data_IF_314073407031
#
_entry.id   IF_314073407031
#
_cell.length_a   1.000
_cell.length_b   1.000
_cell.length_c   1.000
_cell.angle_alpha   90.00
_cell.angle_beta   90.00
_cell.angle_gamma   90.00
#
_symmetry.space_group_name_H-M   'P 1'
#
loop_
_entity.id
_entity.type
_entity.pdbx_description
1 polymer ?
#
# COMPACT_ATOMS: atom_id res chain seq x y z
N UNK A 1 -1.70 17.86 22.61
CA UNK A 1 -0.77 16.79 22.87
C UNK A 1 -2.05 15.56 23.62
N UNK A 2 -1.82 14.76 22.74
CA UNK A 2 -3.14 13.55 22.86
C UNK A 2 -2.30 12.16 23.07
N UNK A 3 -0.79 12.31 23.70
CA UNK A 3 -0.05 11.26 24.13
C UNK A 3 -0.80 11.18 25.34
N UNK A 4 -1.20 9.59 25.36
CA UNK A 4 -1.76 9.11 27.06
C UNK A 4 -0.33 9.75 28.31
N UNK A 5 -1.41 9.96 28.79
CA UNK A 5 -0.28 10.51 30.06
C UNK A 5 0.51 11.32 30.00
N UNK A 6 1.07 12.27 28.86
CA UNK A 6 1.95 13.28 28.85
C UNK A 6 3.49 12.72 29.28
N UNK A 7 4.10 11.75 29.06
CA UNK A 7 4.99 10.97 29.58
C UNK A 7 6.32 10.98 28.63
N UNK A 8 6.06 11.40 27.30
CA UNK A 8 6.93 11.42 26.29
C UNK A 8 6.57 9.93 25.48
N UNK A 9 6.90 9.93 24.39
CA UNK A 9 7.28 8.82 23.65
C UNK A 9 6.94 9.19 22.17
N UNK A 10 7.13 8.28 20.59
CA UNK A 10 7.25 8.51 19.67
C UNK A 10 6.00 9.87 19.34
N UNK A 11 6.35 10.53 18.56
CA UNK A 11 4.88 11.45 17.71
C UNK A 11 4.36 10.69 17.07
N UNK A 12 2.55 11.04 17.20
CA UNK A 12 1.38 10.30 16.96
C UNK A 12 1.65 10.43 15.40
N UNK A 13 1.05 9.34 14.90
CA UNK A 13 0.52 9.07 13.28
C UNK A 13 0.24 10.27 12.62
N UNK A 14 0.61 11.02 11.20
CA UNK A 14 0.05 12.07 10.76
C UNK A 14 -1.34 11.30 10.42
N UNK A 15 -1.50 10.39 10.60
CA UNK A 15 -2.73 9.36 10.12
C UNK A 15 -4.08 9.95 11.10
N UNK A 16 -3.06 10.50 12.61
CA UNK A 16 -4.38 10.25 14.07
C UNK A 16 -5.51 11.19 13.42
N UNK A 17 -5.16 12.03 12.85
CA UNK A 17 -6.00 13.24 12.42
C UNK A 17 -7.34 12.74 11.44
N UNK A 18 -7.67 11.45 10.89
CA UNK A 18 -8.03 10.66 9.96
C UNK A 18 -8.92 9.85 11.18
N UNK A 19 -8.68 9.28 11.90
CA UNK A 19 -9.21 8.62 13.10
C UNK A 19 -9.97 9.52 13.54
N UNK A 20 -9.62 10.54 13.72
CA UNK A 20 -10.47 11.18 15.24
C UNK A 20 -11.53 12.16 14.33
N UNK A 21 -11.50 13.01 12.82
CA UNK A 21 -12.63 13.63 12.15
C UNK A 21 -13.33 13.20 11.07
N UNK A 22 -13.12 11.52 11.31
CA UNK A 22 -14.25 11.22 10.12
C UNK A 22 -15.54 10.34 11.85
N UNK A 23 -16.55 10.81 11.46
CA UNK A 23 -17.69 10.82 12.59
C UNK A 23 -18.02 9.16 12.34
N UNK A 24 -17.07 8.44 13.33
CA UNK A 24 -17.78 6.88 12.89
C UNK A 24 -16.89 6.34 14.21
N UNK A 25 -17.40 5.65 15.37
CA UNK A 25 -16.87 4.87 16.48
C UNK A 25 -15.74 4.41 16.29
N UNK A 26 -15.69 3.46 14.83
CA UNK A 26 -14.48 3.17 14.44
C UNK A 26 -14.03 3.13 13.15
N UNK A 27 -13.10 3.29 12.83
CA UNK A 27 -12.27 3.64 11.37
C UNK A 27 -10.54 2.62 11.15
N UNK A 28 -10.43 2.14 10.24
CA UNK A 28 -9.50 1.51 9.39
C UNK A 28 -8.97 2.02 8.46
N UNK A 29 -7.61 2.40 8.66
CA UNK A 29 -6.92 2.60 7.37
C UNK A 29 -5.55 1.46 6.86
N UNK A 30 -5.95 1.42 6.29
CA UNK A 30 -4.99 0.37 5.74
C UNK A 30 -4.42 0.09 4.22
N UNK A 31 -3.34 -0.34 3.41
CA UNK A 31 -2.58 -0.40 2.53
C UNK A 31 -2.44 -1.86 1.87
N UNK A 32 -3.76 -2.14 1.55
CA UNK A 32 -3.98 -3.44 1.18
C UNK A 32 -3.38 -3.32 -0.37
N UNK A 33 -2.69 -4.54 -1.43
CA UNK A 33 -1.98 -4.17 -2.76
C UNK A 33 -3.18 -3.90 -3.54
N UNK A 34 -4.57 -4.47 -3.35
CA UNK A 34 -5.61 -4.54 -4.32
C UNK A 34 -6.10 -3.09 -4.11
N UNK A 35 -6.08 -2.40 -3.13
CA UNK A 35 -6.68 -1.07 -2.61
C UNK A 35 -5.69 -0.14 -2.99
N UNK A 36 -4.05 -0.23 -2.96
CA UNK A 36 -3.29 0.35 -3.65
C UNK A 36 -3.06 0.46 -5.04
N UNK A 37 -3.21 -0.73 -5.75
CA UNK A 37 -3.53 -0.87 -7.03
C UNK A 37 -4.20 -0.10 -8.12
N UNK A 38 -5.84 0.52 -7.46
CA UNK A 38 -7.24 1.04 -7.85
C UNK A 38 -6.01 2.52 -7.13
N UNK A 39 -5.68 2.52 -6.08
CA UNK A 39 -5.75 4.09 -5.41
C UNK A 39 -4.49 5.19 -6.49
N UNK A 40 -3.63 4.01 -7.32
CA UNK A 40 -2.66 4.26 -7.58
C UNK A 40 -2.60 4.19 -9.53
N UNK A 41 -3.84 3.46 -9.99
CA UNK A 41 -4.57 3.70 -10.99
C UNK A 41 -4.94 5.17 -11.93
N UNK A 42 -4.27 5.53 -13.53
CA UNK A 42 -4.23 6.44 -13.65
C UNK A 42 -6.09 7.17 -14.01
N UNK A 43 -6.90 5.85 -13.89
CA UNK A 43 -8.47 6.11 -13.82
C UNK A 43 -8.84 5.27 -12.42
N UNK A 44 -8.24 5.61 -11.27
CA UNK A 44 -8.42 4.68 -10.26
C UNK A 44 -10.15 5.52 -9.84
N UNK A 45 -10.35 6.84 -9.77
CA UNK A 45 -11.81 7.20 -9.49
C UNK A 45 -12.78 6.71 -10.66
N UNK A 46 -12.79 6.27 -11.57
CA UNK A 46 -13.64 5.69 -12.88
C UNK A 46 -14.01 4.53 -12.35
N UNK A 47 -12.61 3.37 -11.44
CA UNK A 47 -12.56 1.98 -11.54
C UNK A 47 -13.12 1.95 -10.43
N UNK A 48 -12.76 2.69 -9.13
CA UNK A 48 -13.57 2.86 -7.86
C UNK A 48 -15.02 2.89 -7.87
N UNK A 49 -15.87 3.93 -9.09
CA UNK A 49 -17.19 4.30 -9.12
C UNK A 49 -18.01 2.68 -9.66
N UNK A 50 -17.30 1.88 -11.16
CA UNK A 50 -17.09 0.97 -11.39
C UNK A 50 -17.28 -0.38 -10.34
N UNK A 51 -15.89 -0.46 -9.86
CA UNK A 51 -16.23 -1.73 -8.82
C UNK A 51 -17.45 -1.89 -7.72
N UNK A 52 -17.48 -0.16 -7.12
CA UNK A 52 -17.98 -0.36 -5.56
C UNK A 52 -18.80 0.35 -5.73
N UNK A 53 -19.48 1.25 -6.91
CA UNK A 53 -20.78 1.71 -7.04
C UNK A 53 -20.18 3.41 -5.82
N UNK A 54 -21.47 3.48 -5.43
CA UNK A 54 -21.58 4.49 -4.14
C UNK A 54 -21.65 4.04 -3.11
N UNK A 55 -21.11 3.10 -2.38
CA UNK A 55 -20.53 2.20 -1.06
C UNK A 55 -18.64 2.85 -1.19
N UNK A 56 -18.09 3.29 -1.73
CA UNK A 56 -16.77 3.81 -1.66
C UNK A 56 -16.54 4.69 -2.70
N UNK A 57 -16.46 6.03 -1.64
CA UNK A 57 -16.25 7.34 -2.72
C UNK A 57 -14.74 7.22 -2.92
N UNK A 58 -14.47 7.97 -3.91
CA UNK A 58 -13.09 8.36 -3.75
C UNK A 58 -12.17 9.89 -3.46
N UNK A 59 -11.21 9.82 -3.03
CA UNK A 59 -10.38 10.87 -2.33
C UNK A 59 -8.86 11.35 -3.01
N UNK A 60 -9.28 12.51 -3.87
CA UNK A 60 -8.37 12.91 -4.67
C UNK A 60 -6.61 12.79 -3.72
N UNK A 61 -5.19 12.49 -4.65
CA UNK A 61 -4.21 12.46 -3.62
C UNK A 61 -4.48 13.72 -3.23
N UNK A 62 -4.07 13.64 -2.32
CA UNK A 62 -3.37 14.78 -1.09
C UNK A 62 -2.17 14.31 -0.02
N UNK A 63 -1.35 14.93 0.11
CA UNK A 63 -0.51 14.52 1.41
C UNK A 63 -1.46 14.21 2.81
N UNK A 64 -0.66 13.00 2.98
CA UNK A 64 -1.24 12.60 4.60
C UNK A 64 -1.15 13.30 5.59
N UNK A 65 -2.13 13.94 6.47
CA UNK A 65 -2.16 14.81 7.56
C UNK A 65 -3.86 15.28 7.91
N UNK A 66 -3.86 16.33 8.83
CA UNK A 66 -5.05 16.77 9.18
C UNK A 66 -6.01 17.21 8.01
N UNK A 67 -5.75 17.73 6.93
CA UNK A 67 -6.82 18.18 5.64
C UNK A 67 -6.67 17.11 4.77
N UNK A 68 -6.29 16.24 4.99
CA UNK A 68 -6.88 14.90 4.28
C UNK A 68 -8.29 13.73 5.39
N UNK A 69 -7.76 13.74 6.49
CA UNK A 69 -8.74 13.90 7.62
C UNK A 69 -10.43 14.51 7.65
N UNK A 70 -9.88 15.84 7.26
CA UNK A 70 -11.06 16.93 7.12
C UNK A 70 -12.07 16.18 5.33
N UNK A 71 -11.18 15.79 4.20
CA UNK A 71 -11.73 15.52 3.07
C UNK A 71 -12.02 14.50 3.20
N UNK A 72 -11.80 13.48 3.97
CA UNK A 72 -12.61 12.12 4.57
C UNK A 72 -13.86 12.07 5.19
N UNK A 73 -14.10 12.83 6.08
CA UNK A 73 -14.84 13.63 7.04
C UNK A 73 -16.17 14.27 5.78
N UNK A 74 -15.82 15.11 5.23
CA UNK A 74 -16.96 15.69 4.42
C UNK A 74 -17.54 14.47 3.32
N UNK A 75 -16.90 13.39 3.01
CA UNK A 75 -16.99 12.77 2.05
C UNK A 75 -18.33 11.43 2.49
N UNK A 76 -17.76 11.25 4.10
CA UNK A 76 -18.83 10.26 4.72
C UNK A 76 -19.57 11.37 5.18
N UNK A 77 -19.90 12.63 5.05
CA UNK A 77 -20.98 12.99 5.56
C UNK A 77 -22.30 13.38 4.29
N UNK A 78 -21.32 13.74 3.19
CA UNK A 78 -22.18 14.06 2.02
C UNK A 78 -22.64 12.94 1.39
N UNK A 79 -22.29 11.15 1.86
CA UNK A 79 -22.21 10.15 1.56
C UNK A 79 -22.58 9.10 2.42
N UNK A 80 -23.95 8.96 3.23
CA UNK A 80 -24.21 8.48 4.38
C UNK A 80 -23.99 7.18 4.27
N UNK A 81 -24.08 6.55 2.81
CA UNK A 81 -24.36 5.08 2.54
C UNK A 81 -22.66 4.65 2.39
N UNK A 82 -21.88 5.65 1.94
CA UNK A 82 -20.58 4.97 2.22
C UNK A 82 -20.09 4.05 3.08
N UNK A 83 -19.24 3.24 3.16
CA UNK A 83 -18.44 2.20 3.87
C UNK A 83 -17.06 2.84 4.22
N UNK A 84 -16.44 3.42 3.16
CA UNK A 84 -15.30 3.34 2.88
C UNK A 84 -14.54 4.07 2.06
N UNK A 85 -13.51 4.98 1.66
CA UNK A 85 -12.81 5.54 0.72
C UNK A 85 -11.94 4.50 0.04
N UNK A 86 -11.38 5.44 -1.10
CA UNK A 86 -9.98 4.62 -1.79
C UNK A 86 -9.49 5.76 -1.85
N UNK A 87 -8.11 6.29 -1.23
CA UNK A 87 -7.44 7.49 -1.25
C UNK A 87 -6.63 7.50 -2.45
N UNK A 88 -6.44 8.55 -3.64
CA UNK A 88 -5.69 8.50 -4.37
C UNK A 88 -4.15 8.67 -4.24
N UNK A 89 -3.66 7.42 -4.60
CA UNK A 89 -1.91 7.52 -4.36
C UNK A 89 -1.76 7.15 -3.10
N UNK A 90 -3.01 6.45 -1.98
CA UNK A 90 -2.29 6.25 -0.39
C UNK A 90 -2.82 5.02 -0.38
N UNK A 91 -4.20 4.80 -0.18
CA UNK A 91 -4.23 3.64 0.82
C UNK A 91 -5.80 3.22 -0.07
N UNK A 92 -6.60 2.91 1.28
CA UNK A 92 -8.00 2.57 2.32
C UNK A 92 -8.11 3.49 3.27
N UNK A 93 -9.45 4.21 3.93
CA UNK A 93 -10.52 3.85 4.84
C UNK A 93 -11.16 3.64 4.82
N UNK A 94 -11.94 2.98 5.40
CA UNK A 94 -12.91 2.47 6.44
C UNK A 94 -13.33 3.06 7.49
N UNK A 95 -14.98 2.37 7.74
CA UNK A 95 -15.30 2.56 8.93
C UNK A 95 -16.72 2.15 9.34
N UNK A 96 -16.74 1.87 10.42
CA UNK A 96 -18.32 1.49 11.20
C UNK A 96 -18.64 1.97 12.61
N UNK A 97 -19.93 1.44 12.84
CA UNK A 97 -20.47 1.58 14.20
C UNK A 97 -19.81 0.40 15.23
N UNK A 98 -19.37 -0.63 15.05
CA UNK A 98 -18.99 -1.53 15.89
C UNK A 98 -17.13 -1.77 15.13
N UNK A 99 -16.23 -2.08 16.13
CA UNK A 99 -15.28 -2.80 15.63
C UNK A 99 -15.05 -3.96 14.62
N UNK A 100 -15.93 -5.01 14.96
CA UNK A 100 -16.87 -5.45 13.55
C UNK A 100 -16.83 -5.40 12.31
N UNK A 101 -17.60 -4.37 12.27
CA UNK A 101 -18.41 -3.87 11.00
C UNK A 101 -17.37 -3.08 10.59
N UNK A 102 -16.10 -2.45 10.83
CA UNK A 102 -15.06 -1.57 10.63
C UNK A 102 -14.30 -2.51 9.76
N UNK A 103 -14.39 -3.73 10.63
CA UNK A 103 -13.15 -4.73 9.45
C UNK A 103 -14.13 -5.54 8.66
N UNK A 104 -15.05 -5.47 8.87
CA UNK A 104 -15.97 -5.88 8.04
C UNK A 104 -16.14 -5.64 6.44
N UNK A 105 -16.36 -4.11 6.94
CA UNK A 105 -16.02 -3.05 5.84
C UNK A 105 -14.74 -3.35 5.03
N UNK A 106 -13.87 -3.18 6.11
CA UNK A 106 -12.03 -3.41 5.20
C UNK A 106 -11.85 -4.48 3.98
N UNK A 107 -12.52 -5.38 4.70
CA UNK A 107 -12.01 -6.79 3.96
C UNK A 107 -12.84 -7.28 2.93
N UNK A 108 -14.02 -6.37 3.12
CA UNK A 108 -15.08 -5.88 1.41
C UNK A 108 -14.48 -5.40 0.74
N UNK A 109 -13.64 -4.16 1.03
CA UNK A 109 -13.48 -3.46 -0.03
C UNK A 109 -12.41 -4.04 -0.36
N UNK A 110 -11.67 -4.48 0.41
CA UNK A 110 -10.11 -5.45 -0.44
C UNK A 110 -10.83 -5.95 -1.12
N UNK A 111 -11.79 -7.32 -0.68
CA UNK A 111 -12.20 -8.90 -1.82
C UNK A 111 -12.38 -8.01 -2.86
N UNK A 112 -13.38 -7.09 -2.54
CA UNK A 112 -13.91 -6.54 -4.18
C UNK A 112 -13.37 -6.29 -5.09
N UNK A 113 -11.55 -5.42 -4.66
CA UNK A 113 -10.74 -4.94 -5.49
C UNK A 113 -10.07 -6.17 -6.00
N UNK A 114 -9.67 -7.33 -5.24
CA UNK A 114 -8.88 -8.05 -5.42
C UNK A 114 -10.17 -9.02 -6.73
N UNK A 115 -10.97 -9.01 -6.42
CA UNK A 115 -12.01 -9.71 -7.39
C UNK A 115 -12.34 -9.03 -8.81
N UNK A 116 -12.43 -7.48 -8.41
CA UNK A 116 -12.08 -6.80 -9.76
C UNK A 116 -11.00 -6.75 -10.60
N UNK A 117 -9.77 -6.71 -9.78
CA UNK A 117 -8.37 -7.07 -10.42
C UNK A 117 -8.04 -8.38 -11.13
N UNK A 118 -8.70 -9.76 -10.51
CA UNK A 118 -8.72 -11.17 -10.83
C UNK A 118 -9.54 -10.94 -12.43
N UNK A 119 -10.53 -10.42 -12.50
CA UNK A 119 -11.85 -10.15 -13.48
C UNK A 119 -11.39 -9.45 -14.64
N UNK A 120 -10.52 -8.11 -14.36
CA UNK A 120 -10.16 -7.22 -15.42
C UNK A 120 -8.89 -6.89 -15.60
N UNK A 121 -7.72 -7.07 -14.20
CA UNK A 121 -6.33 -6.79 -14.78
C UNK A 121 -5.81 -7.79 -15.84
N UNK A 122 -4.47 -6.87 -15.69
CA UNK A 122 -3.37 -7.78 -16.67
C UNK A 122 -3.15 -8.79 -16.73
N UNK A 123 -2.72 -10.19 -17.37
CA UNK A 123 -2.15 -11.58 -16.62
C UNK A 123 -1.11 -10.47 -16.76
N UNK A 124 -0.08 -9.91 -17.31
CA UNK A 124 1.36 -10.09 -16.91
C UNK A 124 1.28 -8.53 -16.39
N UNK A 125 1.44 -8.46 -15.30
CA UNK A 125 0.81 -6.82 -15.09
C UNK A 125 2.66 -6.09 -14.93
N UNK A 126 3.14 -6.91 -14.99
CA UNK A 126 5.19 -5.92 -15.05
C UNK A 126 5.36 -5.72 -16.68
N UNK A 127 4.29 -6.32 -17.86
CA UNK A 127 5.02 -6.05 -18.90
C UNK A 127 5.09 -7.71 -19.25
N UNK A 128 6.00 -7.75 -20.74
CA UNK A 128 6.95 -8.22 -21.04
C UNK A 128 8.39 -8.98 -20.42
N UNK A 129 8.01 -10.11 -20.46
CA UNK A 129 9.48 -11.42 -19.52
C UNK A 129 10.69 -11.29 -20.81
N UNK A 130 11.73 -10.74 -20.39
CA UNK A 130 12.78 -10.55 -21.17
C UNK A 130 13.68 -11.75 -21.42
N UNK A 131 13.75 -12.84 -22.19
CA UNK A 131 14.28 -14.06 -21.86
C UNK A 131 15.75 -13.92 -21.68
N UNK A 132 17.04 -13.22 -21.58
CA UNK A 132 18.02 -12.94 -20.78
C UNK A 132 17.75 -12.89 -19.38
N UNK A 133 16.55 -12.56 -18.61
CA UNK A 133 16.72 -12.37 -17.48
C UNK A 133 15.72 -13.24 -16.54
N UNK A 134 15.73 -14.29 -17.12
CA UNK A 134 14.85 -15.75 -16.26
C UNK A 134 16.07 -15.52 -15.30
N UNK A 135 14.93 -15.70 -14.17
CA UNK A 135 15.64 -16.36 -13.21
C UNK A 135 16.63 -17.68 -13.06
N UNK A 136 17.93 -17.70 -12.36
CA UNK A 136 18.76 -18.74 -12.36
C UNK A 136 17.96 -19.61 -11.14
N UNK A 137 18.42 -21.09 -11.34
CA UNK A 137 17.82 -21.77 -10.54
C UNK A 137 17.82 -21.83 -8.59
N UNK A 138 17.38 -22.15 -8.21
CA UNK A 138 16.85 -21.31 -6.84
C UNK A 138 18.06 -21.75 -6.39
N UNK A 139 18.62 -23.47 -6.08
CA UNK A 139 20.33 -23.34 -5.12
C UNK A 139 20.89 -21.92 -5.45
N UNK A 140 21.30 -21.81 -6.80
CA UNK A 140 22.23 -20.74 -7.46
C UNK A 140 22.43 -19.49 -7.09
N UNK A 141 20.41 -19.32 -6.69
CA UNK A 141 20.03 -17.51 -6.28
C UNK A 141 20.58 -17.56 -4.86
N UNK A 142 20.46 -18.94 -4.29
CA UNK A 142 20.96 -18.76 -2.70
C UNK A 142 21.70 -18.71 -2.19
N UNK A 143 22.63 -19.56 -3.63
CA UNK A 143 24.17 -19.41 -3.23
C UNK A 143 25.18 -18.12 -3.76
N UNK A 144 24.36 -17.41 -4.13
CA UNK A 144 24.83 -15.70 -5.08
C UNK A 144 24.11 -15.11 -3.72
N UNK A 145 22.93 -15.24 -3.17
CA UNK A 145 22.48 -14.27 -2.12
C UNK A 145 23.29 -14.52 -0.47
N UNK A 146 23.78 -15.60 -0.40
CA UNK A 146 24.63 -16.03 0.79
C UNK A 146 26.12 -15.53 0.64
N UNK A 147 26.71 -15.19 -0.57
CA UNK A 147 27.82 -14.85 -0.82
C UNK A 147 27.88 -13.53 -0.83
N UNK A 148 26.93 -12.89 -0.62
CA UNK A 148 26.75 -11.22 -0.75
C UNK A 148 26.72 -10.71 0.35
N UNK A 149 25.62 -11.82 0.96
CA UNK A 149 25.21 -11.01 2.49
C UNK A 149 25.78 -10.61 3.47
N UNK A 150 26.54 -11.23 3.67
CA UNK A 150 27.56 -10.79 4.40
C UNK A 150 28.13 -9.27 4.07
N UNK A 151 28.37 -8.92 2.66
CA UNK A 151 28.85 -7.46 2.31
C UNK A 151 27.99 -6.40 2.16
N UNK A 152 26.85 -6.97 1.96
CA UNK A 152 25.38 -5.84 1.89
C UNK A 152 24.87 -5.87 3.25
N UNK A 153 25.01 -6.17 4.31
CA UNK A 153 24.63 -6.22 5.67
C UNK A 153 25.65 -5.43 6.35
N UNK A 154 27.03 -5.46 6.17
CA UNK A 154 28.44 -4.31 6.07
C UNK A 154 28.41 -3.25 5.78
N UNK A 155 27.51 -2.97 4.83
CA UNK A 155 27.33 -1.72 3.67
C UNK A 155 26.07 -1.42 4.27
N UNK A 156 25.53 -1.64 5.07
CA UNK A 156 24.02 -1.31 5.60
C UNK A 156 24.23 -0.88 7.12
N UNK A 157 24.92 -1.85 7.83
CA UNK A 157 25.22 -1.34 9.17
C UNK A 157 26.15 -0.05 9.71
N UNK A 158 25.88 0.78 9.53
CA UNK A 158 26.16 2.12 9.84
C UNK A 158 26.64 2.10 11.56
N UNK A 159 25.31 2.30 12.16
CA UNK A 159 25.83 2.83 13.48
C UNK A 159 25.13 1.68 14.66
N UNK A 160 24.27 0.91 13.83
CA UNK A 160 24.04 -0.46 14.17
C UNK A 160 23.90 -1.65 13.66
N UNK A 161 23.61 -3.11 14.51
CA UNK A 161 24.27 -4.07 13.23
C UNK A 161 22.54 -4.23 12.45
N UNK A 162 22.44 -4.66 11.28
CA UNK A 162 21.20 -4.90 10.48
C UNK A 162 21.24 -6.13 10.55
N UNK A 163 20.00 -6.82 9.86
CA UNK A 163 19.75 -7.45 9.58
C UNK A 163 18.84 -8.22 8.36
N UNK A 164 19.49 -8.57 7.56
CA UNK A 164 18.88 -9.14 5.89
C UNK A 164 17.95 -9.91 5.90
N UNK A 165 16.97 -9.81 4.95
CA UNK A 165 16.12 -10.84 4.69
C UNK A 165 16.39 -11.28 3.08
N UNK A 166 16.43 -12.15 2.47
CA UNK A 166 16.59 -12.63 1.39
C UNK A 166 15.09 -13.34 0.74
N UNK A 167 14.50 -13.15 -0.43
CA UNK A 167 13.45 -13.31 -1.17
C UNK A 167 13.24 -13.46 -1.80
N UNK A 168 12.90 -14.32 -3.05
CA UNK A 168 13.14 -14.87 -4.52
C UNK A 168 11.27 -15.40 -4.27
N UNK A 169 10.28 -14.70 -4.30
CA UNK A 169 9.34 -15.40 -4.42
C UNK A 169 8.30 -15.15 -5.55
N UNK A 170 7.50 -15.56 -6.61
CA UNK A 170 7.04 -15.49 -7.91
C UNK A 170 7.10 -13.92 -8.11
N UNK A 171 6.40 -13.15 -7.54
CA UNK A 171 6.28 -11.86 -7.81
C UNK A 171 7.60 -10.98 -8.04
N UNK A 172 8.47 -11.27 -7.28
CA UNK A 172 10.02 -10.71 -6.91
C UNK A 172 10.74 -11.17 -8.59
N UNK A 173 10.10 -12.24 -8.92
CA UNK A 173 10.77 -12.61 -10.12
C UNK A 173 10.29 -12.72 -11.07
N UNK A 174 9.36 -12.41 -11.20
CA UNK A 174 8.57 -12.15 -12.45
C UNK A 174 8.68 -10.42 -12.70
N UNK A 175 8.65 -9.71 -11.91
CA UNK A 175 8.95 -8.65 -11.78
C UNK A 175 10.52 -8.02 -12.32
N UNK A 176 11.64 -9.07 -11.93
CA UNK A 176 13.01 -9.11 -11.97
C UNK A 176 12.89 -9.69 -13.73
N UNK A 177 12.44 -10.41 -14.19
CA UNK A 177 12.71 -10.73 -15.59
C UNK A 177 11.48 -9.94 -16.31
N UNK A 178 10.89 -8.76 -15.88
CA UNK A 178 10.22 -7.50 -16.98
C UNK A 178 11.53 -6.61 -17.39
N UNK A 179 10.57 -6.29 -18.63
CA UNK A 179 11.58 -5.34 -19.10
C UNK A 179 11.43 -3.65 -18.30
N UNK A 180 10.55 -3.97 -17.34
CA UNK A 180 10.12 -2.63 -16.19
C UNK A 180 11.44 -2.57 -15.71
N UNK A 181 11.85 -3.78 -14.99
CA UNK A 181 12.96 -4.08 -13.40
C UNK A 181 14.47 -3.19 -14.03
N UNK A 182 15.23 -3.54 -15.66
CA UNK A 182 16.09 -2.40 -15.34
C UNK A 182 15.68 -1.26 -15.60
N UNK A 183 15.23 -0.59 -16.24
CA UNK A 183 14.42 0.84 -16.46
C UNK A 183 14.37 1.44 -15.33
N UNK A 184 13.58 0.74 -13.94
CA UNK A 184 13.29 1.55 -12.68
C UNK A 184 14.30 0.94 -11.85
N UNK A 185 15.14 0.48 -11.96
CA UNK A 185 16.29 0.14 -11.01
C UNK A 185 17.83 1.51 -11.51
N UNK A 186 17.44 1.58 -13.05
CA UNK A 186 18.67 2.59 -13.35
C UNK A 186 17.86 4.53 -12.47
N UNK A 187 16.79 4.35 -12.01
CA UNK A 187 15.79 5.46 -11.57
C UNK A 187 16.65 5.92 -10.33
N UNK A 188 17.02 4.49 -9.81
CA UNK A 188 17.23 4.51 -8.08
C UNK A 188 16.41 3.82 -7.39
N UNK A 189 16.66 3.71 -6.04
CA UNK A 189 15.90 3.20 -4.76
C UNK A 189 14.98 4.04 -4.47
N UNK A 190 15.09 5.36 -4.33
CA UNK A 190 13.63 6.02 -4.77
C UNK A 190 12.51 5.36 -5.13
N UNK A 191 13.10 5.20 -6.36
CA UNK A 191 11.90 5.00 -7.08
C UNK A 191 11.04 3.47 -6.49
N UNK A 192 11.66 3.03 -6.11
CA UNK A 192 11.39 1.10 -5.82
C UNK A 192 11.39 1.41 -3.74
N UNK A 193 11.01 2.56 -3.67
CA UNK A 193 10.76 2.85 -2.28
C UNK A 193 9.13 3.38 -2.17
N UNK A 194 8.63 2.70 -3.00
CA UNK A 194 6.84 2.52 -2.50
C UNK A 194 6.38 1.91 -1.20
N UNK A 195 7.40 3.20 -0.19
CA UNK A 195 6.34 2.74 1.02
C UNK A 195 6.10 4.23 1.12
N UNK A 196 4.90 4.76 1.44
CA UNK A 196 3.94 5.37 1.91
C UNK A 196 4.27 5.45 3.57
N UNK A 197 4.91 4.20 4.15
CA UNK A 197 5.23 4.68 5.55
C UNK A 197 6.42 5.36 6.22
N UNK A 198 6.33 6.48 5.80
CA UNK A 198 6.63 7.38 6.76
C UNK A 198 6.23 7.16 8.37
N UNK A 199 6.73 5.88 8.87
CA UNK A 199 6.76 5.54 10.44
C UNK A 199 7.69 7.04 10.82
#
# INVERSE_FOLDING_TARGET
DYTLHGKGGAAPSIDTAMHGLVDAAHVDHLHPDSGIAFATAKDGEKLTKKAFGDKVAWVDWRRPGFQLGLDIAAIKAANPQAVGVILGGHGITAWGATSKEAEQNSLWIIRTAEEYIAAKGRKNPFGATVKKNVALPVAERRAKAAALAATIRGIASHDRPMVGHFTDSDVVLDFLASASAPRLAALGTNTLTVSGSSG
#
